data_IF_212829067851
#
_entry.id   IF_212829067851
#
_cell.length_a   1.000
_cell.length_b   1.000
_cell.length_c   1.000
_cell.angle_alpha   90.00
_cell.angle_beta   90.00
_cell.angle_gamma   90.00
#
_symmetry.space_group_name_H-M   'P 1'
#
loop_
_entity.id
_entity.type
_entity.pdbx_description
1 polymer ?
#
# COMPACT_ATOMS: atom_id res chain seq x y z
N UNK A 1 7.37 10.40 11.21
CA UNK A 1 6.87 10.64 10.02
C UNK A 1 6.19 9.54 8.97
N UNK A 2 4.72 9.62 9.05
CA UNK A 2 4.01 8.38 8.36
C UNK A 2 3.21 9.21 7.75
N UNK A 3 3.07 8.73 6.58
CA UNK A 3 2.66 9.30 5.39
C UNK A 3 1.98 8.24 4.19
N UNK A 4 0.25 8.70 3.46
CA UNK A 4 -0.68 7.83 3.94
C UNK A 4 -1.32 7.68 2.72
N UNK A 5 -2.20 6.31 2.31
CA UNK A 5 -3.13 6.22 1.09
C UNK A 5 -4.45 5.87 1.27
N UNK A 6 -5.46 6.89 1.11
CA UNK A 6 -6.48 6.09 1.45
C UNK A 6 -7.51 5.75 0.61
N UNK A 7 -8.45 4.89 1.09
CA UNK A 7 -9.41 4.12 0.10
C UNK A 7 -10.95 4.29 0.13
N UNK A 8 -12.03 4.11 -0.52
CA UNK A 8 -13.05 3.89 -0.63
C UNK A 8 -13.83 3.31 -1.37
N UNK A 9 -14.79 2.09 -0.18
CA UNK A 9 -15.28 0.75 -0.79
C UNK A 9 -14.82 -0.12 -1.04
N UNK A 10 -14.51 -1.32 -0.19
CA UNK A 10 -14.60 -2.45 -0.55
C UNK A 10 -14.13 -3.13 -2.06
N UNK A 11 -12.64 -2.70 -1.50
CA UNK A 11 -11.72 -2.96 -2.31
C UNK A 11 -10.18 -4.00 -1.65
N UNK A 12 -9.78 -5.30 -2.18
CA UNK A 12 -8.70 -5.84 -2.37
C UNK A 12 -7.22 -4.81 -2.16
N UNK A 13 -6.16 -5.19 -0.99
CA UNK A 13 -5.90 -3.86 -0.21
C UNK A 13 -4.43 -3.97 -1.79
N UNK A 14 -4.05 -3.03 -1.90
CA UNK A 14 -2.54 -1.97 -2.48
C UNK A 14 -1.68 -3.38 -3.67
N UNK A 15 -1.64 -3.19 -4.37
CA UNK A 15 -1.00 -4.15 -5.09
C UNK A 15 0.74 -3.11 -5.63
N UNK A 16 1.81 -3.73 -5.02
CA UNK A 16 2.61 -3.21 -5.61
C UNK A 16 3.47 -4.08 -6.42
N UNK A 17 4.06 -3.46 -7.77
CA UNK A 17 4.71 -4.32 -8.65
C UNK A 17 6.23 -4.25 -8.35
N UNK A 18 6.55 -4.26 -7.47
CA UNK A 18 8.17 -3.79 -7.67
C UNK A 18 9.41 -5.88 -7.23
N UNK A 19 10.36 -5.73 -7.75
CA UNK A 19 10.88 -6.43 -7.77
C UNK A 19 11.89 -7.11 -6.49
N UNK A 20 11.34 -8.10 -6.19
CA UNK A 20 12.30 -9.04 -4.60
C UNK A 20 13.37 -9.19 -5.80
N UNK A 21 14.18 -9.11 -5.72
CA UNK A 21 14.95 -10.09 -5.83
C UNK A 21 15.76 -10.79 -4.61
N UNK A 22 15.50 -11.23 -4.60
CA UNK A 22 16.36 -12.81 -3.33
C UNK A 22 17.92 -12.85 -4.02
N UNK A 23 18.68 -12.08 -3.87
CA UNK A 23 20.04 -12.61 -4.12
C UNK A 23 20.38 -13.55 -3.09
N UNK A 24 21.53 -14.29 -3.37
CA UNK A 24 21.65 -15.49 -2.21
C UNK A 24 23.12 -13.86 -1.38
N UNK A 25 22.94 -13.49 -1.65
CA UNK A 25 23.35 -12.14 -0.44
C UNK A 25 22.87 -11.56 0.81
N UNK A 26 21.65 -11.08 0.08
CA UNK A 26 20.58 -10.74 1.28
C UNK A 26 20.54 -10.72 2.53
N UNK A 27 21.52 -9.91 3.53
CA UNK A 27 22.17 -9.93 5.04
C UNK A 27 20.85 -9.01 5.41
N UNK A 28 20.28 -9.20 6.42
CA UNK A 28 19.49 -8.32 7.30
C UNK A 28 20.63 -6.94 7.69
N UNK A 29 20.06 -5.70 7.59
CA UNK A 29 21.02 -4.78 7.95
C UNK A 29 21.67 -4.65 9.41
N UNK A 30 22.35 -5.01 9.37
CA UNK A 30 22.84 -4.53 11.26
C UNK A 30 22.09 -2.87 11.19
N UNK A 31 22.34 -2.86 12.72
CA UNK A 31 21.67 -1.53 13.33
C UNK A 31 22.38 -0.60 12.85
N UNK A 32 23.95 -0.51 12.57
CA UNK A 32 24.91 0.62 11.95
C UNK A 32 24.40 0.93 10.63
N UNK A 33 23.63 0.15 9.39
CA UNK A 33 23.60 0.42 8.10
C UNK A 33 22.36 1.11 7.73
N UNK A 34 21.45 1.15 8.95
CA UNK A 34 19.99 1.64 9.17
C UNK A 34 20.50 3.35 8.90
N UNK A 35 21.54 4.16 8.87
CA UNK A 35 21.32 5.24 8.67
C UNK A 35 20.86 5.98 7.05
N UNK A 36 21.36 5.59 6.05
CA UNK A 36 21.29 5.85 4.63
C UNK A 36 20.03 5.87 3.86
N UNK A 37 18.96 4.58 4.35
CA UNK A 37 17.80 4.74 3.88
C UNK A 37 17.04 5.90 3.66
N UNK A 38 16.88 6.32 2.56
CA UNK A 38 15.48 7.70 2.27
C UNK A 38 14.15 6.20 2.06
N UNK A 39 13.28 6.93 2.98
CA UNK A 39 12.04 5.96 2.51
C UNK A 39 11.26 7.13 1.27
N UNK A 40 10.79 5.84 0.28
CA UNK A 40 9.80 6.01 -0.55
C UNK A 40 8.70 6.70 0.12
N UNK A 41 8.09 7.70 0.13
CA UNK A 41 6.71 8.36 0.37
C UNK A 41 6.03 8.67 -0.55
N UNK A 42 4.55 8.23 -0.32
CA UNK A 42 3.64 9.54 -1.17
C UNK A 42 2.79 10.52 0.24
N UNK A 43 2.91 11.67 0.33
CA UNK A 43 2.25 12.67 0.91
C UNK A 43 1.00 13.07 0.88
N UNK A 44 0.81 13.01 -0.18
CA UNK A 44 -0.76 13.68 -0.86
C UNK A 44 -0.78 15.07 -0.93
N UNK A 45 0.08 15.65 -0.57
CA UNK A 45 0.23 17.35 -0.23
C UNK A 45 -0.23 18.01 -1.37
N UNK A 46 0.06 18.00 -3.04
CA UNK A 46 -0.35 18.57 -3.96
C UNK A 46 -1.10 18.29 -4.47
N UNK A 47 -1.13 16.30 -4.71
CA UNK A 47 -2.04 15.52 -5.79
C UNK A 47 -2.02 14.07 -5.65
N UNK A 48 -2.49 13.19 -6.33
CA UNK A 48 -2.76 11.63 -6.23
C UNK A 48 -1.69 11.26 -6.34
N UNK A 49 -0.28 11.90 -6.72
CA UNK A 49 1.12 11.54 -7.01
C UNK A 49 1.57 9.70 -7.57
N UNK A 50 0.56 10.00 -8.64
CA UNK A 50 0.42 9.21 -10.00
C UNK A 50 -0.20 7.35 -9.58
N UNK A 51 -0.68 7.50 -8.51
CA UNK A 51 -1.38 6.07 -7.58
C UNK A 51 -2.71 6.24 -8.23
N UNK A 52 -3.33 4.91 -9.16
CA UNK A 52 -3.94 4.31 -9.97
C UNK A 52 -4.76 3.51 -9.21
N UNK A 53 -5.84 2.67 -10.00
CA UNK A 53 -6.95 1.65 -9.74
C UNK A 53 -6.76 0.62 -10.46
N UNK A 54 -6.96 -0.90 -10.34
CA UNK A 54 -7.35 -1.72 -11.03
C UNK A 54 -8.53 -2.37 -10.54
N UNK A 55 -9.21 -3.06 -11.53
CA UNK A 55 -10.42 -3.89 -11.23
C UNK A 55 -11.58 -2.54 -11.12
N UNK A 56 -12.67 -3.25 -10.38
CA UNK A 56 -14.00 -2.21 -9.96
C UNK A 56 -13.81 -1.09 -8.85
N UNK A 57 -13.18 -0.40 -9.78
CA UNK A 57 -12.99 0.98 -9.12
C UNK A 57 -13.04 2.17 -10.56
N UNK A 58 -13.74 3.33 -9.70
CA UNK A 58 -13.76 4.13 -10.51
C UNK A 58 -12.04 5.40 -10.18
N UNK A 59 -11.62 6.14 -11.65
CA UNK A 59 -10.28 6.91 -10.79
C UNK A 59 -10.18 7.25 -9.78
N UNK A 60 -8.98 7.54 -9.34
CA UNK A 60 -8.72 8.00 -7.33
C UNK A 60 -8.84 9.55 -7.88
N UNK A 61 -9.47 10.28 -6.97
CA UNK A 61 -9.87 11.52 -6.55
C UNK A 61 -8.96 12.04 -5.19
N UNK A 62 -8.45 13.13 -5.72
CA UNK A 62 -7.33 13.38 -4.36
C UNK A 62 -8.00 14.92 -4.13
N UNK A 63 -7.94 14.61 -2.66
CA UNK A 63 -8.36 15.68 -1.85
C UNK A 63 -7.21 16.61 -1.02
N UNK A 64 -7.23 17.45 -0.76
CA UNK A 64 -6.30 18.66 0.19
C UNK A 64 -6.47 18.30 1.16
N UNK A 65 -7.39 17.89 2.13
CA UNK A 65 -7.54 17.80 3.62
C UNK A 65 -8.13 17.02 3.90
N UNK A 66 -8.56 16.33 5.15
CA UNK A 66 -9.08 14.97 5.74
C UNK A 66 -8.07 13.67 5.80
N UNK A 67 -6.96 13.71 5.12
CA UNK A 67 -6.31 12.97 5.80
C UNK A 67 -5.64 12.67 7.04
N UNK A 68 -4.11 12.28 7.30
CA UNK A 68 -3.91 11.87 8.39
C UNK A 68 -2.13 12.38 8.63
N UNK A 69 -2.04 13.44 8.33
CA UNK A 69 -2.25 14.70 8.00
C UNK A 69 -2.51 14.78 6.59
N UNK A 70 -3.39 16.26 6.68
CA UNK A 70 -3.30 16.88 5.53
C UNK A 70 -3.95 16.31 3.88
N UNK A 71 -3.95 15.87 2.79
CA UNK A 71 -4.05 15.39 1.88
C UNK A 71 -4.29 14.00 1.62
N UNK A 72 -5.50 13.61 0.41
CA UNK A 72 -5.60 11.97 0.66
C UNK A 72 -5.93 11.75 -0.81
N UNK A 73 -5.61 10.43 -1.04
CA UNK A 73 -6.72 9.79 -2.33
C UNK A 73 -7.57 9.02 -1.98
N UNK A 74 -8.78 8.84 -2.12
CA UNK A 74 -9.73 8.08 -2.69
C UNK A 74 -10.12 7.43 -4.22
N UNK A 75 -10.74 6.21 -4.00
CA UNK A 75 -11.61 5.87 -5.21
C UNK A 75 -12.91 5.30 -4.73
N UNK A 76 -13.95 5.11 -5.52
CA UNK A 76 -14.96 4.17 -5.22
C UNK A 76 -15.49 3.46 -6.10
N UNK A 77 -15.58 2.31 -4.97
CA UNK A 77 -15.60 0.97 -5.94
C UNK A 77 -17.14 1.06 -6.78
N UNK A 78 -17.58 0.81 -7.89
CA UNK A 78 -18.64 0.84 -8.82
C UNK A 78 -19.58 -0.49 -8.57
N UNK A 79 -19.49 -1.72 -7.78
CA UNK A 79 -20.07 -2.24 -7.30
C UNK A 79 -20.71 -2.93 -8.42
N UNK A 80 -20.03 -3.66 -9.29
CA UNK A 80 -20.03 -4.87 -10.40
C UNK A 80 -19.78 -6.15 -9.89
N UNK A 81 -19.62 -6.22 -8.64
CA UNK A 81 -19.13 -7.72 -8.07
C UNK A 81 -17.52 -8.16 -8.04
N UNK A 82 -16.89 -7.29 -8.49
CA UNK A 82 -15.23 -7.77 -8.31
C UNK A 82 -14.61 -7.30 -7.50
N UNK A 83 -13.32 -7.77 -6.83
CA UNK A 83 -12.60 -6.91 -6.26
C UNK A 83 -11.72 -5.81 -7.02
N UNK A 84 -11.08 -4.94 -6.24
CA UNK A 84 -9.98 -3.91 -6.98
C UNK A 84 -9.29 -3.38 -6.08
N UNK A 85 -8.00 -2.89 -6.63
CA UNK A 85 -6.77 -2.63 -5.62
C UNK A 85 -6.16 -1.40 -6.25
N UNK A 86 -5.37 -0.66 -5.64
CA UNK A 86 -4.47 0.45 -5.44
C UNK A 86 -3.12 -0.20 -6.29
N UNK A 87 -2.98 0.91 -7.36
CA UNK A 87 -1.65 0.52 -8.21
C UNK A 87 -0.36 1.61 -8.22
N UNK A 88 0.15 0.81 -6.96
CA UNK A 88 1.11 2.20 -6.71
C UNK A 88 2.27 2.71 -7.95
N UNK A 89 2.28 4.14 -7.62
CA UNK A 89 3.31 4.73 -8.79
C UNK A 89 4.82 4.09 -8.86
N UNK A 90 5.74 4.29 -10.17
CA UNK A 90 6.91 3.79 -10.52
C UNK A 90 7.67 4.04 -9.12
N UNK A 91 7.76 5.05 -8.37
CA UNK A 91 8.61 5.24 -7.82
C UNK A 91 9.09 4.26 -6.31
N UNK A 92 7.76 3.12 -6.20
CA UNK A 92 7.32 2.41 -5.64
C UNK A 92 8.04 0.98 -6.19
N UNK A 93 8.19 0.81 -7.55
CA UNK A 93 8.61 -0.25 -7.97
C UNK A 93 10.40 -0.20 -8.82
N UNK A 94 10.02 -1.46 -8.91
CA UNK A 94 11.88 -1.88 -9.33
C UNK A 94 12.66 -2.42 -8.45
N UNK A 95 13.90 -2.66 -8.56
CA UNK A 95 14.47 -3.10 -7.40
C UNK A 95 14.18 -2.39 -5.85
N UNK A 96 13.55 -3.19 -5.27
CA UNK A 96 13.29 -3.15 -3.45
C UNK A 96 13.96 -3.79 -2.66
N UNK A 97 15.40 -4.53 -2.71
CA UNK A 97 15.50 -5.79 -1.97
C UNK A 97 16.48 -4.73 -0.44
N UNK A 98 16.38 -3.36 -0.71
CA UNK A 98 17.01 -2.78 0.44
C UNK A 98 16.13 -2.29 1.26
N UNK A 99 14.16 -2.25 0.78
CA UNK A 99 13.48 -2.48 1.24
C UNK A 99 13.02 -4.03 2.59
N UNK A 100 13.78 -4.99 2.29
CA UNK A 100 13.84 -5.77 2.52
C UNK A 100 13.98 -6.16 4.38
N UNK A 101 13.97 -6.85 5.32
CA UNK A 101 13.41 -6.82 6.83
C UNK A 101 13.18 -5.49 7.37
N UNK A 102 12.20 -4.70 6.32
CA UNK A 102 11.58 -2.92 6.74
C UNK A 102 9.97 -3.03 6.84
N UNK A 103 9.46 -2.12 6.82
CA UNK A 103 8.10 -2.08 7.09
C UNK A 103 7.82 -1.04 6.10
N UNK A 104 6.64 -2.10 5.15
CA UNK A 104 5.62 -1.31 4.73
C UNK A 104 4.13 -0.57 5.26
N UNK A 105 4.18 1.17 4.75
CA UNK A 105 3.67 1.51 6.09
C UNK A 105 2.35 2.32 5.13
N UNK A 106 1.52 2.00 5.60
CA UNK A 106 0.33 2.98 5.02
C UNK A 106 -1.20 2.88 6.08
N UNK A 107 -1.86 3.98 5.97
CA UNK A 107 -3.42 4.04 6.70
C UNK A 107 -4.32 4.25 5.73
N UNK A 108 -4.89 3.27 5.88
CA UNK A 108 -6.78 3.52 5.53
C UNK A 108 -7.82 3.74 6.25
N UNK A 109 -8.89 3.97 5.62
CA UNK A 109 -10.13 3.91 5.65
C UNK A 109 -11.36 3.77 5.00
N UNK A 110 -12.33 3.22 5.23
CA UNK A 110 -13.51 3.35 4.73
C UNK A 110 -14.80 3.75 5.00
N UNK A 111 -15.62 4.29 4.04
CA UNK A 111 -17.35 4.76 4.54
C UNK A 111 -18.07 3.84 4.94
N UNK A 112 -17.78 2.35 4.70
CA UNK A 112 -18.69 1.67 5.88
C UNK A 112 -17.92 0.50 5.97
N UNK A 113 -18.64 0.00 7.62
CA UNK A 113 -17.60 -1.09 8.00
C UNK A 113 -18.79 -3.01 7.36
N UNK A 114 -19.74 -2.62 6.30
CA UNK A 114 -20.55 -3.96 6.13
C UNK A 114 -19.99 -3.97 4.42
N UNK A 115 -20.22 -5.38 4.20
CA UNK A 115 -19.50 -5.99 3.38
C UNK A 115 -18.14 -6.01 3.15
N UNK A 116 -17.43 -6.68 4.27
CA UNK A 116 -16.25 -6.80 3.49
C UNK A 116 -15.65 -7.90 3.16
N UNK A 117 -14.74 -7.90 1.76
CA UNK A 117 -14.56 -8.85 0.72
C UNK A 117 -13.44 -9.00 1.37
N UNK A 118 -13.35 -10.44 1.37
CA UNK A 118 -12.51 -11.40 2.08
C UNK A 118 -11.41 -11.69 0.34
N UNK A 119 -10.37 -10.61 0.66
CA UNK A 119 -9.58 -10.78 -0.30
C UNK A 119 -8.02 -10.62 -0.01
N UNK A 120 -6.87 -10.64 -0.70
CA UNK A 120 -5.43 -10.15 -0.17
C UNK A 120 -5.36 -9.13 -0.17
N UNK A 121 -4.96 -8.21 1.36
CA UNK A 121 -4.88 -7.02 1.11
C UNK A 121 -3.41 -6.42 0.79
N UNK A 122 -2.30 -7.27 0.80
CA UNK A 122 -1.39 -6.75 0.04
C UNK A 122 -0.95 -7.63 -1.06
N UNK A 123 -0.46 -7.15 -2.04
CA UNK A 123 0.24 -7.99 -3.29
C UNK A 123 1.33 -7.23 -3.37
N UNK A 124 2.31 -8.05 -3.75
CA UNK A 124 3.71 -7.64 -4.00
C UNK A 124 3.86 -8.42 -5.39
N UNK A 125 4.42 -8.07 -6.27
CA UNK A 125 4.65 -8.89 -7.80
C UNK A 125 6.03 -8.68 -8.19
N UNK A 126 7.13 -9.01 -8.42
CA UNK A 126 8.16 -9.35 -8.85
C UNK A 126 9.33 -10.27 -8.89
N UNK A 127 10.16 -10.18 -9.84
CA UNK A 127 11.52 -11.32 -9.51
C UNK A 127 10.82 -12.60 -10.26
N UNK A 128 9.84 -12.41 -10.60
CA UNK A 128 8.54 -14.08 -10.70
C UNK A 128 8.20 -14.06 -9.85
N UNK A 129 8.16 -13.82 -8.49
CA UNK A 129 6.89 -13.86 -7.10
C UNK A 129 6.29 -12.91 -7.19
N UNK A 130 5.31 -13.58 -6.25
CA UNK A 130 3.72 -12.95 -5.77
C UNK A 130 3.95 -13.18 -4.09
N UNK A 131 3.94 -11.82 -3.46
CA UNK A 131 3.44 -12.08 -2.17
C UNK A 131 2.37 -11.67 -1.71
N UNK A 132 1.48 -12.31 -0.51
CA UNK A 132 0.61 -11.95 -0.16
C UNK A 132 0.46 -12.18 1.24
N UNK A 133 -0.40 -10.67 1.49
CA UNK A 133 -0.76 -10.61 2.78
C UNK A 133 -2.18 -9.93 3.24
N UNK A 134 -2.52 -10.30 3.98
CA UNK A 134 -3.88 -10.29 5.10
C UNK A 134 -3.66 -9.31 5.99
N UNK A 135 -4.41 -8.12 6.03
CA UNK A 135 -4.15 -7.46 7.42
C UNK A 135 -4.83 -8.18 8.36
N UNK A 136 -4.53 -7.93 9.72
CA UNK A 136 -5.01 -8.53 11.22
C UNK A 136 -6.47 -7.94 11.44
N UNK A 137 -6.82 -6.96 10.87
CA UNK A 137 -8.15 -6.27 10.92
C UNK A 137 -8.40 -5.51 9.66
N UNK A 138 -9.86 -5.22 9.42
CA UNK A 138 -10.25 -4.40 8.37
C UNK A 138 -10.50 -2.51 8.67
N UNK A 139 -10.05 -1.91 7.85
CA UNK A 139 -10.31 -0.12 8.24
C UNK A 139 -11.11 0.10 8.77
N UNK A 140 -10.97 0.85 9.69
CA UNK A 140 -12.55 1.82 10.38
C UNK A 140 -13.06 2.68 9.48
N UNK A 141 -14.43 3.48 9.93
CA UNK A 141 -14.34 4.54 9.27
C UNK A 141 -13.72 6.03 9.81
N UNK A 142 -12.66 5.49 10.83
CA UNK A 142 -12.02 6.63 11.17
C UNK A 142 -10.02 6.12 10.36
N UNK A 143 -9.72 6.92 10.28
CA UNK A 143 -8.31 6.27 9.87
C UNK A 143 -7.41 5.29 10.53
N UNK A 144 -6.84 4.18 9.98
CA UNK A 144 -6.62 3.05 10.83
C UNK A 144 -5.19 2.80 10.31
N UNK A 145 -3.81 2.69 10.82
CA UNK A 145 -2.83 2.63 10.47
C UNK A 145 -2.00 1.16 10.33
N UNK A 146 -1.67 0.51 9.15
CA UNK A 146 -1.26 -0.62 9.00
C UNK A 146 0.57 -0.39 8.91
N UNK A 147 1.45 -1.40 9.51
CA UNK A 147 2.48 -1.78 8.93
C UNK A 147 2.82 -3.43 8.68
N UNK A 148 3.20 -3.32 7.65
CA UNK A 148 3.45 -4.54 6.87
C UNK A 148 4.88 -4.83 6.88
N UNK A 149 5.34 -6.33 7.46
CA UNK A 149 6.95 -6.52 7.58
C UNK A 149 7.14 -6.92 6.22
N UNK A 150 8.72 -6.33 5.25
CA UNK A 150 9.06 -7.25 4.20
C UNK A 150 10.30 -8.01 4.27
N UNK A 151 9.62 -9.10 4.73
CA UNK A 151 10.09 -10.04 5.19
C UNK A 151 9.54 -11.62 4.77
N UNK A 152 10.03 -12.39 4.67
CA UNK A 152 9.25 -14.15 3.95
C UNK A 152 7.98 -14.29 4.80
N UNK A 153 7.70 -13.68 5.75
CA UNK A 153 6.94 -14.37 6.30
C UNK A 153 5.30 -13.13 6.90
N UNK A 154 5.78 -12.35 6.53
CA UNK A 154 4.93 -11.04 6.38
C UNK A 154 4.80 -10.69 8.15
#
# INVERSE_FOLDING_TARGET
>A
MKRYVSFGRTGAILLLAGAIALSPGCRRPTDAETSNFTPILSTFDADAGGWTVLGDAEPPVWHPSGGNPNGYVSARDRAEGEGWFWVAPAKFRGNMAGAYGRWLMFDLRQDRLTENYAADDVVLVGGGLTLRYNLPNDPSTAWTAYRVALEENG
#
